data_IF_266807718722
#
_entry.id   IF_266807718722
#
_cell.length_a   1.000
_cell.length_b   1.000
_cell.length_c   1.000
_cell.angle_alpha   90.00
_cell.angle_beta   90.00
_cell.angle_gamma   90.00
#
_symmetry.space_group_name_H-M   'P 1'
#
loop_
_entity.id
_entity.type
_entity.pdbx_description
1 polymer ?
#
# COMPACT_ATOMS: atom_id res chain seq x y z
N UNK A 1 8.60 -11.41 -18.37
CA UNK A 1 7.18 -10.79 -18.98
C UNK A 1 7.64 -9.61 -18.58
N UNK A 2 7.80 -8.61 -19.25
CA UNK A 2 7.96 -7.27 -18.60
C UNK A 2 6.28 -6.39 -18.45
N UNK A 3 5.70 -6.63 -17.81
CA UNK A 3 4.51 -5.43 -16.54
C UNK A 3 4.81 -4.28 -17.15
N UNK A 4 4.47 -3.83 -18.44
CA UNK A 4 4.32 -2.22 -18.21
C UNK A 4 3.79 -1.54 -17.52
N UNK A 5 4.49 -1.12 -16.56
CA UNK A 5 3.61 -0.21 -15.54
C UNK A 5 3.26 0.92 -16.32
N UNK A 6 2.03 1.39 -16.38
CA UNK A 6 1.27 2.60 -17.13
C UNK A 6 1.39 3.52 -16.27
N UNK A 7 2.11 4.82 -15.97
CA UNK A 7 1.78 5.66 -15.33
C UNK A 7 1.53 7.06 -16.08
N UNK A 8 0.18 7.72 -15.22
CA UNK A 8 -0.38 8.63 -16.10
C UNK A 8 -0.44 10.33 -14.51
N UNK A 9 0.32 11.38 -14.76
CA UNK A 9 0.24 12.40 -13.85
C UNK A 9 -0.75 12.96 -14.45
N UNK A 10 -2.10 13.74 -13.89
CA UNK A 10 -3.19 14.80 -14.07
C UNK A 10 -2.77 15.82 -13.04
N UNK A 11 -1.73 17.12 -13.73
CA UNK A 11 -1.85 17.87 -12.70
C UNK A 11 -2.15 19.14 -12.41
N UNK A 12 -3.83 18.96 -13.24
CA UNK A 12 -5.04 20.08 -12.78
C UNK A 12 -6.17 19.58 -11.97
N UNK A 13 -5.72 18.02 -11.44
CA UNK A 13 -6.76 17.38 -10.43
C UNK A 13 -5.99 16.94 -9.31
N UNK A 14 -4.43 17.38 -9.41
CA UNK A 14 -3.39 17.04 -8.26
C UNK A 14 -3.61 15.44 -8.55
N UNK A 15 -3.85 14.93 -9.47
CA UNK A 15 -3.80 13.50 -9.12
C UNK A 15 -3.03 12.37 -10.24
N UNK A 16 -2.90 11.00 -9.71
CA UNK A 16 -1.60 10.04 -10.51
C UNK A 16 -2.46 8.62 -10.80
N UNK A 17 -2.40 8.24 -11.68
CA UNK A 17 -3.21 6.84 -11.78
C UNK A 17 -1.90 6.11 -12.56
N UNK A 18 -2.22 4.70 -11.75
CA UNK A 18 -0.89 3.91 -12.21
C UNK A 18 -1.74 2.53 -12.00
N UNK A 19 -0.77 1.66 -13.27
CA UNK A 19 -1.99 0.37 -13.59
C UNK A 19 -0.41 -0.72 -14.14
N UNK A 20 -0.42 -1.56 -13.37
CA UNK A 20 -0.03 -2.67 -13.80
C UNK A 20 -0.91 -4.47 -14.31
N UNK A 21 -0.57 -4.73 -15.09
CA UNK A 21 -1.12 -6.09 -15.17
C UNK A 21 -0.50 -6.82 -15.23
N UNK A 22 -0.77 -8.39 -14.13
CA UNK A 22 -0.50 -9.54 -13.37
C UNK A 22 -0.77 -10.33 -13.94
N UNK A 23 -0.57 -11.75 -14.54
CA UNK A 23 -0.88 -12.95 -14.52
C UNK A 23 -0.89 -13.77 -13.63
N UNK A 24 -1.78 -13.52 -12.76
CA UNK A 24 -2.25 -14.02 -11.08
C UNK A 24 -3.54 -14.00 -10.93
N UNK A 25 -3.77 -14.86 -10.17
CA UNK A 25 -5.41 -14.45 -9.45
C UNK A 25 -5.53 -13.41 -8.91
N UNK A 26 -6.65 -12.88 -8.42
CA UNK A 26 -7.28 -11.67 -7.79
C UNK A 26 -6.89 -11.85 -6.26
N UNK A 27 -7.23 -12.66 -5.81
CA UNK A 27 -7.34 -13.12 -4.31
C UNK A 27 -5.38 -13.20 -4.06
N UNK A 28 -4.33 -13.62 -4.82
CA UNK A 28 -2.78 -13.21 -5.04
C UNK A 28 -2.83 -11.71 -4.50
N UNK A 29 -3.36 -11.07 -5.78
CA UNK A 29 -2.82 -9.87 -5.95
C UNK A 29 -3.22 -9.05 -4.18
N UNK A 30 -4.85 -9.34 -4.36
CA UNK A 30 -5.47 -9.09 -3.15
C UNK A 30 -4.69 -9.13 -1.94
N UNK A 31 -4.22 -10.12 -1.34
CA UNK A 31 -3.48 -10.86 -0.30
C UNK A 31 -2.47 -9.83 -0.05
N UNK A 32 -1.86 -9.42 -0.99
CA UNK A 32 -0.37 -8.87 -0.75
C UNK A 32 -1.18 -7.06 -0.47
N UNK A 33 -2.11 -7.07 -0.50
CA UNK A 33 -2.58 -5.62 -0.13
C UNK A 33 -3.24 -5.89 1.13
N UNK A 34 -3.50 -6.76 1.44
CA UNK A 34 -4.49 -6.86 2.71
C UNK A 34 -3.71 -7.78 3.69
N UNK A 35 -2.99 -8.19 3.50
CA UNK A 35 -2.02 -9.27 4.84
C UNK A 35 -0.75 -8.26 5.33
N UNK A 36 -0.80 -8.27 6.27
CA UNK A 36 0.27 -7.20 7.00
C UNK A 36 1.66 -7.58 6.56
N UNK A 37 1.88 -8.71 6.94
CA UNK A 37 3.30 -10.00 6.61
C UNK A 37 3.62 -9.56 5.16
N UNK A 38 2.43 -10.17 4.16
CA UNK A 38 2.86 -9.91 2.62
C UNK A 38 2.91 -8.12 2.31
N UNK A 39 2.03 -7.25 2.49
CA UNK A 39 2.26 -5.81 2.48
C UNK A 39 3.63 -5.14 2.74
N UNK A 40 4.49 -5.57 4.30
CA UNK A 40 5.38 -4.90 4.31
C UNK A 40 6.88 -5.96 3.64
N UNK A 41 6.47 -7.07 2.44
CA UNK A 41 7.57 -6.90 1.67
C UNK A 41 7.98 -6.13 0.59
N UNK A 42 6.59 -5.58 0.67
CA UNK A 42 7.03 -4.17 -0.53
C UNK A 42 6.72 -2.95 -0.48
N UNK A 43 6.34 -2.70 0.77
CA UNK A 43 5.45 -1.19 0.79
C UNK A 43 6.64 -0.03 0.54
N UNK A 44 7.60 -0.66 1.51
CA UNK A 44 8.82 0.51 1.84
C UNK A 44 9.78 0.31 0.38
N UNK A 45 10.07 1.86 -0.16
CA UNK A 45 10.93 1.30 -1.29
C UNK A 45 12.41 1.35 -1.01
N UNK A 46 12.73 0.73 -1.59
CA UNK A 46 14.67 0.01 -0.76
C UNK A 46 15.09 1.27 -1.24
N UNK A 47 16.46 1.79 0.08
CA UNK A 47 16.73 0.41 1.14
C UNK A 47 15.87 0.41 2.09
N UNK A 48 15.14 1.25 2.13
CA UNK A 48 14.00 1.28 3.44
C UNK A 48 13.45 -0.22 3.61
N UNK A 49 13.01 -0.55 4.76
CA UNK A 49 12.24 -1.40 4.92
C UNK A 49 10.76 -1.19 5.79
N UNK A 50 9.18 -1.95 5.67
CA UNK A 50 8.46 -1.47 6.43
C UNK A 50 7.76 -2.63 7.46
N UNK A 51 7.87 -2.13 8.80
CA UNK A 51 7.47 -3.26 9.73
C UNK A 51 6.31 -2.66 10.61
N UNK A 52 4.66 -3.78 10.02
CA UNK A 52 3.50 -3.22 10.44
C UNK A 52 3.40 -3.40 12.55
N UNK A 53 3.08 -2.15 12.81
CA UNK A 53 2.82 -2.00 14.07
C UNK A 53 1.15 -2.81 14.67
N UNK A 54 0.11 -2.34 13.59
CA UNK A 54 -0.67 -2.46 13.82
C UNK A 54 -1.76 -2.75 12.58
N UNK A 55 -2.45 -4.25 12.58
CA UNK A 55 -3.38 -3.60 11.13
C UNK A 55 -4.40 -4.28 11.59
N UNK A 56 -5.51 -3.68 11.10
CA UNK A 56 -7.16 -4.10 11.51
C UNK A 56 -7.73 -3.54 9.86
N UNK A 57 -7.75 -4.68 9.09
CA UNK A 57 -8.36 -4.55 8.14
C UNK A 57 -9.48 -4.73 8.26
N UNK A 58 -10.23 -3.39 8.06
CA UNK A 58 -12.06 -3.13 7.97
C UNK A 58 -12.65 -1.87 7.80
N UNK A 59 -13.35 -1.75 7.47
CA UNK A 59 -13.53 -0.53 7.03
C UNK A 59 -13.76 0.40 8.43
N UNK A 60 -12.93 1.61 7.81
CA UNK A 60 -12.58 2.82 9.04
C UNK A 60 -11.31 2.07 9.72
N UNK A 61 -10.79 1.05 9.98
CA UNK A 61 -9.87 0.00 10.24
C UNK A 61 -8.69 1.35 9.83
N UNK A 62 -7.80 1.07 10.91
CA UNK A 62 -5.90 1.84 10.63
C UNK A 62 -5.34 0.63 10.39
N UNK A 63 -4.06 1.18 9.51
CA UNK A 63 -2.53 0.23 9.25
C UNK A 63 -1.62 0.92 9.84
N UNK A 64 -1.29 0.83 10.69
CA UNK A 64 -0.13 1.70 11.52
C UNK A 64 1.44 0.96 11.27
N UNK A 65 2.12 1.58 10.54
CA UNK A 65 3.44 1.21 10.47
C UNK A 65 4.65 2.05 10.85
N UNK A 66 5.78 1.66 10.99
CA UNK A 66 6.86 2.25 10.83
C UNK A 66 7.97 2.13 9.81
N UNK A 67 8.08 2.53 8.93
CA UNK A 67 9.38 2.80 8.23
C UNK A 67 10.67 2.99 8.67
N UNK A 68 11.77 1.91 8.16
CA UNK A 68 13.02 1.40 9.00
C UNK A 68 13.65 2.40 7.56
N UNK A 69 15.18 2.84 8.12
CA UNK A 69 16.00 3.62 7.45
C UNK A 69 17.22 3.24 7.23
N UNK A 70 17.72 2.87 6.43
CA UNK A 70 19.54 2.33 6.31
C UNK A 70 20.37 2.72 7.66
N UNK A 71 20.14 3.90 7.72
CA UNK A 71 20.72 4.62 9.36
C UNK A 71 20.59 4.66 10.42
N UNK A 72 19.25 3.86 10.86
CA UNK A 72 18.59 3.69 11.97
C UNK A 72 17.09 4.18 11.72
N UNK A 73 17.23 5.39 10.52
CA UNK A 73 15.64 6.19 10.96
C UNK A 73 14.88 5.33 11.35
N UNK A 74 13.71 5.72 11.74
CA UNK A 74 12.48 5.37 12.22
C UNK A 74 11.18 6.47 11.78
N UNK A 75 10.59 6.32 10.75
CA UNK A 75 9.24 6.99 10.50
C UNK A 75 7.63 6.14 10.42
N UNK A 76 7.09 7.05 11.70
CA UNK A 76 5.74 6.22 11.94
C UNK A 76 4.51 7.13 11.21
N UNK A 77 3.86 5.87 10.48
CA UNK A 77 2.86 6.21 8.96
C UNK A 77 1.62 5.73 9.38
N UNK A 78 0.57 6.51 9.59
CA UNK A 78 -0.56 5.60 9.35
C UNK A 78 -1.91 5.99 8.52
N UNK A 79 -2.42 5.03 7.84
CA UNK A 79 -3.41 4.97 6.68
C UNK A 79 -4.47 4.42 7.81
N UNK A 80 -5.77 4.82 7.03
CA UNK A 80 -7.35 4.49 7.39
C UNK A 80 -7.68 3.93 5.93
N UNK A 81 -8.48 2.52 6.48
CA UNK A 81 -9.20 1.96 5.20
C UNK A 81 -10.74 2.72 5.23
N UNK A 82 -10.95 2.77 3.93
CA UNK A 82 -12.30 2.96 3.49
C UNK A 82 -13.27 2.04 3.44
N UNK A 83 -14.34 2.03 1.97
CA UNK A 83 -14.81 1.45 1.41
C UNK A 83 -14.72 0.14 0.84
N UNK A 84 -14.33 -0.91 1.12
CA UNK A 84 -13.49 -2.45 1.21
C UNK A 84 -14.56 -3.42 0.57
N UNK A 85 -14.19 -3.77 -1.05
CA UNK A 85 -14.83 -4.94 -1.80
C UNK A 85 -14.09 -5.44 -1.91
N UNK A 86 -13.88 -6.90 -1.49
CA UNK A 86 -12.93 -7.72 -1.53
C UNK A 86 -13.12 -8.58 -2.36
N UNK A 87 -11.42 -8.11 -3.17
CA UNK A 87 -11.05 -8.84 -4.16
C UNK A 87 -11.38 -8.25 -5.36
N UNK A 88 -11.12 -6.68 -4.83
CA UNK A 88 -12.30 -5.65 -6.29
C UNK A 88 -11.18 -4.38 -5.92
N UNK A 89 -12.03 -4.12 -4.63
CA UNK A 89 -11.39 -2.35 -4.55
C UNK A 89 -11.46 -2.50 -3.14
N UNK A 90 -10.48 -1.84 -2.77
CA UNK A 90 -10.47 -0.69 -1.48
C UNK A 90 -10.17 0.71 -1.45
N UNK A 91 -10.71 1.80 -0.63
CA UNK A 91 -10.27 3.05 -0.75
C UNK A 91 -9.41 3.33 0.62
N UNK A 92 -8.62 4.50 0.59
CA UNK A 92 -7.23 4.15 1.32
C UNK A 92 -7.02 6.15 2.01
N UNK A 93 -6.63 6.52 2.97
CA UNK A 93 -6.14 7.59 3.27
C UNK A 93 -5.13 7.11 3.61
N UNK A 94 -3.93 8.49 3.45
CA UNK A 94 -3.37 8.22 4.28
C UNK A 94 -2.71 9.54 5.22
N UNK A 95 -2.81 10.00 6.50
CA UNK A 95 -2.94 10.58 7.20
C UNK A 95 -1.16 11.50 7.20
N UNK A 96 -1.32 12.68 7.09
CA UNK A 96 -0.11 13.23 7.55
C UNK A 96 -0.35 13.85 9.19
N UNK A 97 0.81 13.43 9.63
CA UNK A 97 0.96 13.74 11.28
C UNK A 97 1.22 15.46 11.33
#
# INVERSE_FOLDING_TARGET
MNSGITFTPDFDSASVYVMSVYQQNVTTIWSHFTQSDLLALWWAPKPWKCETVKHEFFEKGTWLYVMLGPDGEKQFAKAQYGEIKPNSEMAVWFHRG
#
